data_IF_308569573047
#
_entry.id   IF_308569573047
#
_cell.length_a   1.000
_cell.length_b   1.000
_cell.length_c   1.000
_cell.angle_alpha   90.00
_cell.angle_beta   90.00
_cell.angle_gamma   90.00
#
_symmetry.space_group_name_H-M   'P 1'
#
loop_
_entity.id
_entity.type
_entity.pdbx_description
1 polymer ?
#
# COMPACT_ATOMS: atom_id res chain seq x y z
N UNK A 1 1.04 -36.33 7.69
CA UNK A 1 -0.26 -36.09 7.73
C UNK A 1 -0.55 -35.11 7.34
N UNK A 2 -0.83 -34.94 6.16
CA UNK A 2 -1.11 -33.37 5.05
C UNK A 2 -2.94 -33.47 5.45
N UNK A 3 -3.16 -32.91 7.15
CA UNK A 3 -4.29 -32.45 6.69
C UNK A 3 -4.77 -30.96 6.04
N UNK A 4 -5.03 -31.01 4.56
CA UNK A 4 -5.27 -30.03 3.63
C UNK A 4 -6.48 -29.66 4.42
N UNK A 5 -5.69 -27.91 4.38
CA UNK A 5 -6.77 -26.76 4.82
C UNK A 5 -7.92 -27.11 3.76
N UNK A 6 -8.72 -26.61 4.25
CA UNK A 6 -10.13 -27.23 3.38
C UNK A 6 -10.42 -25.61 2.36
N UNK A 7 -10.70 -26.43 1.48
CA UNK A 7 -10.79 -25.24 -0.16
C UNK A 7 -11.41 -23.93 -0.21
N UNK A 8 -12.45 -23.93 1.11
CA UNK A 8 -12.69 -22.59 1.32
C UNK A 8 -11.94 -21.53 1.86
N UNK A 9 -11.45 -22.36 2.97
CA UNK A 9 -10.17 -21.12 3.83
C UNK A 9 -9.20 -20.64 3.07
N UNK A 10 -8.35 -21.14 2.28
CA UNK A 10 -7.79 -20.90 1.17
C UNK A 10 -8.46 -19.65 0.14
N UNK A 11 -9.33 -19.66 -0.08
CA UNK A 11 -10.22 -18.82 -0.44
C UNK A 11 -10.76 -17.28 0.04
N UNK A 12 -11.13 -17.70 0.86
CA UNK A 12 -10.73 -16.75 1.91
C UNK A 12 -10.07 -16.03 2.18
N UNK A 13 -9.29 -16.46 2.37
CA UNK A 13 -6.94 -15.99 2.52
C UNK A 13 -6.77 -15.13 1.38
N UNK A 14 -6.76 -15.69 0.30
CA UNK A 14 -6.66 -14.77 -1.36
C UNK A 14 -7.68 -14.12 -1.32
N UNK A 15 -8.63 -13.49 -0.54
CA UNK A 15 -9.70 -12.80 -0.63
C UNK A 15 -9.25 -11.60 0.09
N UNK A 16 -8.58 -12.18 1.54
CA UNK A 16 -7.68 -10.85 2.35
C UNK A 16 -6.96 -10.30 1.79
N UNK A 17 -6.03 -11.30 1.16
CA UNK A 17 -4.65 -10.89 0.49
C UNK A 17 -5.29 -9.70 -1.02
N UNK A 18 -6.24 -9.94 -1.38
CA UNK A 18 -6.40 -9.45 -2.61
C UNK A 18 -6.80 -8.01 -2.45
N UNK A 19 -7.63 -7.80 -1.44
CA UNK A 19 -8.23 -6.29 -0.46
C UNK A 19 -7.02 -5.39 -0.04
N UNK A 20 -6.41 -6.26 0.70
CA UNK A 20 -5.30 -5.55 1.46
C UNK A 20 -4.23 -5.32 0.48
N UNK A 21 -3.65 -5.95 -0.49
CA UNK A 21 -2.48 -5.91 -2.33
C UNK A 21 -3.66 -4.70 -2.80
N UNK A 22 -4.78 -4.14 -3.42
CA UNK A 22 -5.15 -3.82 -4.09
C UNK A 22 -5.42 -2.37 -3.22
N UNK A 23 -5.73 -2.10 -1.82
CA UNK A 23 -5.29 -0.77 -1.23
C UNK A 23 -4.44 -0.30 -1.07
N UNK A 24 -3.53 -1.49 -0.58
CA UNK A 24 -1.44 -0.47 -0.47
C UNK A 24 -1.68 0.03 -1.69
N UNK A 25 -1.39 -0.78 -2.94
CA UNK A 25 -0.72 -0.33 -3.90
C UNK A 25 -1.82 0.43 -4.50
N UNK A 26 -3.31 0.62 -4.85
CA UNK A 26 -4.02 0.93 -5.19
C UNK A 26 -3.92 2.48 -4.88
N UNK A 27 -3.58 2.56 -3.66
CA UNK A 27 -3.56 4.20 -2.94
C UNK A 27 -2.28 4.46 -3.03
N UNK A 28 -1.28 3.92 -2.71
CA UNK A 28 0.18 4.87 -2.99
C UNK A 28 0.46 4.83 -4.58
N UNK A 29 0.60 3.52 -5.07
CA UNK A 29 1.22 3.81 -6.37
C UNK A 29 0.69 4.39 -7.44
N UNK A 30 -0.87 4.66 -7.31
CA UNK A 30 -2.09 4.88 -8.01
C UNK A 30 -2.62 6.49 -7.62
N UNK A 31 -2.45 6.83 -6.40
CA UNK A 31 -3.54 7.71 -6.21
C UNK A 31 -2.57 9.11 -5.47
N UNK A 32 -1.72 8.80 -4.94
CA UNK A 32 -0.75 10.08 -4.24
C UNK A 32 -0.37 10.74 -5.58
N UNK A 33 0.01 10.26 -6.76
CA UNK A 33 0.86 11.51 -7.69
C UNK A 33 -0.76 11.95 -8.06
N UNK A 34 -1.86 12.05 -7.95
CA UNK A 34 -3.06 12.70 -8.40
C UNK A 34 -2.92 13.77 -7.40
N UNK A 35 -2.24 14.34 -6.05
CA UNK A 35 -2.39 14.76 -5.30
C UNK A 35 -1.11 15.87 -5.31
N UNK A 36 -0.56 16.08 -5.94
CA UNK A 36 0.95 16.31 -6.58
C UNK A 36 0.63 17.95 -7.22
N UNK A 37 -0.50 18.04 -7.81
CA UNK A 37 -0.84 19.50 -8.20
C UNK A 37 -1.86 19.82 -7.24
N UNK A 38 -2.48 19.59 -5.96
CA UNK A 38 -3.21 20.01 -4.62
C UNK A 38 -2.10 20.57 -3.87
N UNK A 39 -1.18 19.63 -3.80
CA UNK A 39 0.13 20.23 -3.17
C UNK A 39 0.82 21.49 -3.98
N UNK A 40 0.79 21.49 -4.95
CA UNK A 40 1.39 22.59 -5.22
C UNK A 40 0.62 24.00 -5.55
N UNK A 41 -0.45 23.90 -5.30
CA UNK A 41 -1.56 24.83 -5.14
C UNK A 41 -1.73 25.31 -3.95
N UNK A 42 -1.71 24.51 -3.30
CA UNK A 42 -2.11 24.81 -1.53
C UNK A 42 -0.51 25.38 -1.08
N UNK A 43 0.55 25.23 -1.29
CA UNK A 43 1.67 25.47 -1.00
C UNK A 43 2.71 26.21 -1.56
N UNK A 44 2.78 26.49 -2.68
CA UNK A 44 3.36 27.03 -3.91
C UNK A 44 4.87 26.47 -4.24
N UNK A 45 4.71 25.04 -4.52
CA UNK A 45 5.75 23.90 -4.20
C UNK A 45 6.02 24.00 -5.54
N UNK A 46 7.18 23.90 -5.43
CA UNK A 46 7.78 23.20 -7.85
C UNK A 46 7.32 21.77 -7.49
N UNK A 47 7.04 21.59 -8.91
CA UNK A 47 7.08 20.34 -9.63
C UNK A 47 8.22 19.13 -8.87
N UNK A 48 9.51 19.55 -8.60
CA UNK A 48 10.78 18.86 -8.17
C UNK A 48 10.19 18.90 -6.76
N UNK A 49 9.86 19.70 -5.90
CA UNK A 49 10.01 19.37 -4.28
C UNK A 49 8.69 18.55 -4.09
N UNK A 50 7.39 18.53 -4.83
CA UNK A 50 6.70 17.60 -4.38
C UNK A 50 6.86 15.95 -5.23
N UNK A 51 7.88 16.01 -6.15
CA UNK A 51 7.93 14.33 -6.41
C UNK A 51 9.59 14.32 -6.16
N UNK A 52 10.00 14.88 -4.79
CA UNK A 52 11.06 14.15 -4.13
C UNK A 52 11.29 13.52 -3.32
N UNK A 53 9.73 13.61 -2.26
CA UNK A 53 9.08 12.36 -1.87
C UNK A 53 8.57 11.01 -1.71
N UNK A 54 8.66 10.94 -3.43
CA UNK A 54 8.17 9.51 -4.17
C UNK A 54 9.50 8.85 -4.23
N UNK A 55 10.87 10.02 -4.50
CA UNK A 55 12.14 9.33 -4.42
C UNK A 55 12.70 8.87 -3.18
N UNK A 56 12.40 9.27 -2.15
CA UNK A 56 12.90 8.53 -0.76
C UNK A 56 11.63 7.47 -0.36
N UNK A 57 10.44 8.04 -0.84
CA UNK A 57 9.64 6.52 -0.55
C UNK A 57 10.37 5.10 -1.32
N UNK A 58 10.48 5.06 -2.78
CA UNK A 58 11.14 3.84 -3.54
C UNK A 58 12.81 3.74 -2.79
N UNK A 59 13.12 4.76 -1.91
CA UNK A 59 14.68 4.58 -1.68
C UNK A 59 14.34 3.65 -0.27
N UNK A 60 13.67 4.17 0.07
CA UNK A 60 13.34 3.28 1.65
C UNK A 60 13.00 1.88 1.26
N UNK A 61 11.97 1.72 0.52
CA UNK A 61 10.96 0.52 0.26
C UNK A 61 11.99 -0.51 -0.52
N UNK A 62 13.50 -0.03 -1.37
CA UNK A 62 14.36 -0.52 -1.80
C UNK A 62 15.32 -1.24 -0.69
N UNK A 63 15.83 -0.41 0.09
CA UNK A 63 16.40 -0.23 1.66
C UNK A 63 16.11 -1.32 2.44
N UNK A 64 14.36 -1.44 2.67
CA UNK A 64 14.00 -2.05 3.92
C UNK A 64 12.95 -3.35 3.39
N UNK A 65 12.91 -3.65 1.66
CA UNK A 65 13.00 -4.82 1.16
C UNK A 65 13.59 -6.54 1.86
N UNK A 66 15.09 -6.09 1.74
CA UNK A 66 15.78 -7.35 2.34
C UNK A 66 15.42 -7.72 3.75
N UNK A 67 15.19 -6.65 4.57
CA UNK A 67 15.08 -6.90 6.25
C UNK A 67 13.32 -7.28 6.05
N UNK A 68 12.53 -6.73 5.28
CA UNK A 68 11.40 -7.32 5.27
C UNK A 68 11.39 -8.61 4.98
N UNK A 69 11.63 -9.20 4.31
CA UNK A 69 12.06 -10.47 3.71
C UNK A 69 12.58 -11.50 4.74
N UNK A 70 13.82 -11.25 5.45
CA UNK A 70 14.38 -11.80 6.51
C UNK A 70 13.05 -12.00 7.54
N UNK A 71 12.10 -10.63 8.35
CA UNK A 71 11.26 -10.79 9.03
C UNK A 71 10.09 -12.10 8.70
N UNK A 72 9.65 -11.73 7.20
CA UNK A 72 8.97 -13.17 6.93
C UNK A 72 9.54 -13.96 6.72
N UNK A 73 10.43 -14.51 6.98
CA UNK A 73 11.24 -15.66 7.35
C UNK A 73 10.89 -16.20 8.52
N UNK A 74 10.83 -15.79 9.47
CA UNK A 74 11.33 -15.63 11.22
C UNK A 74 9.93 -15.58 11.99
N UNK A 75 8.86 -14.26 11.27
CA UNK A 75 7.60 -14.58 12.31
C UNK A 75 6.61 -14.18 11.49
N UNK A 76 5.55 -14.35 11.72
CA UNK A 76 3.82 -14.95 11.10
C UNK A 76 3.96 -13.94 10.02
N UNK A 77 3.42 -14.30 8.93
CA UNK A 77 3.34 -13.26 7.80
C UNK A 77 1.78 -12.14 7.72
N UNK A 78 1.08 -13.23 8.73
CA UNK A 78 -0.41 -12.79 9.10
C UNK A 78 0.16 -11.00 9.58
N UNK A 79 1.15 -11.03 10.92
CA UNK A 79 1.78 -10.19 11.83
C UNK A 79 2.39 -8.86 11.29
N UNK A 80 3.05 -9.02 10.41
CA UNK A 80 3.87 -8.67 9.40
C UNK A 80 3.31 -7.80 8.82
N UNK A 81 2.24 -8.43 7.89
CA UNK A 81 1.29 -7.48 6.69
C UNK A 81 0.61 -6.68 7.86
N UNK A 82 -0.26 -6.85 8.68
CA UNK A 82 -1.19 -6.20 9.39
C UNK A 82 -0.35 -5.31 10.02
N UNK A 83 1.04 -4.62 10.21
CA UNK A 83 1.89 -4.17 11.35
C UNK A 83 2.44 -3.09 9.76
N UNK A 84 2.59 -3.67 8.79
CA UNK A 84 2.40 -2.69 7.32
C UNK A 84 1.18 -2.10 6.82
N UNK A 85 -0.09 -2.71 7.13
CA UNK A 85 -0.99 -2.10 6.97
C UNK A 85 -1.63 -0.75 8.03
N UNK A 86 -1.02 -1.28 9.22
CA UNK A 86 -1.06 -0.20 10.44
C UNK A 86 -0.47 1.31 10.52
N UNK A 87 0.77 0.65 9.86
CA UNK A 87 1.83 1.60 9.29
C UNK A 87 0.77 2.48 7.84
N UNK A 88 0.71 2.03 7.50
CA UNK A 88 -0.12 2.46 6.13
C UNK A 88 -1.39 3.55 5.88
N UNK A 89 -2.11 2.88 7.16
CA UNK A 89 -3.49 3.88 7.77
C UNK A 89 -2.52 5.26 8.37
N UNK A 90 -1.47 4.82 8.89
CA UNK A 90 -1.13 6.26 9.85
C UNK A 90 -0.22 7.13 9.03
N UNK A 91 0.22 6.31 8.09
CA UNK A 91 0.93 7.43 7.19
C UNK A 91 0.26 8.44 6.59
N UNK A 92 -1.10 7.68 5.63
CA UNK A 92 -2.13 8.23 5.62
C UNK A 92 -2.75 9.90 6.19
N UNK A 93 -2.95 9.13 7.38
CA UNK A 93 -3.24 10.33 8.58
C UNK A 93 -2.58 11.03 8.95
N UNK A 94 -1.38 10.56 8.75
CA UNK A 94 -0.14 11.77 8.69
C UNK A 94 0.03 12.99 7.66
N UNK A 95 -0.51 12.15 6.03
CA UNK A 95 -0.31 12.78 5.21
C UNK A 95 -0.86 13.76 5.04
N UNK A 96 -2.83 13.80 5.30
CA UNK A 96 -3.76 14.61 5.71
C UNK A 96 -3.79 15.74 6.61
N UNK A 97 -2.59 15.41 7.38
CA UNK A 97 -1.95 16.62 8.60
C UNK A 97 -0.23 17.47 8.10
N UNK A 98 -0.51 16.92 6.79
CA UNK A 98 1.12 17.60 6.48
C UNK A 98 1.07 19.10 5.79
N UNK A 99 2.04 20.22 6.47
CA UNK A 99 1.98 21.24 6.44
C UNK A 99 3.23 22.24 5.81
N UNK A 100 4.59 21.02 5.89
CA UNK A 100 6.24 21.27 5.55
C UNK A 100 6.43 20.25 4.50
N UNK A 101 7.48 20.56 3.48
CA UNK A 101 8.00 19.52 2.33
C UNK A 101 8.94 18.28 3.25
N UNK A 102 9.39 18.46 4.93
CA UNK A 102 9.96 18.00 5.47
C UNK A 102 9.17 16.54 6.19
N UNK A 103 7.99 17.10 6.34
CA UNK A 103 7.01 16.43 6.89
C UNK A 103 6.35 14.93 5.78
N UNK A 104 6.19 15.73 4.61
CA UNK A 104 5.49 14.90 3.22
C UNK A 104 6.97 13.69 3.25
N UNK A 105 8.13 14.56 3.17
CA UNK A 105 9.73 13.28 3.18
C UNK A 105 9.41 12.41 4.06
N UNK A 106 9.08 12.72 5.06
CA UNK A 106 8.90 11.70 6.61
C UNK A 106 7.88 10.68 6.27
N UNK A 107 6.80 11.11 5.97
CA UNK A 107 5.23 10.67 5.47
C UNK A 107 5.62 9.59 4.38
N UNK A 108 6.35 10.11 3.13
CA UNK A 108 6.79 9.07 2.18
C UNK A 108 7.88 8.17 2.54
N UNK A 109 8.75 8.02 3.67
CA UNK A 109 9.78 7.46 3.79
C UNK A 109 8.77 6.67 4.65
N UNK A 110 7.85 6.57 5.90
CA UNK A 110 6.98 5.57 6.57
C UNK A 110 6.17 4.58 5.68
N UNK A 111 5.79 5.21 3.98
CA UNK A 111 5.11 4.77 3.60
C UNK A 111 5.66 3.33 2.63
N UNK A 112 6.66 3.96 2.61
CA UNK A 112 8.24 3.40 1.70
C UNK A 112 8.02 1.92 2.84
N UNK A 113 8.20 2.04 3.92
CA UNK A 113 8.33 1.00 4.91
C UNK A 113 7.45 0.42 5.04
N UNK A 114 5.98 0.90 4.70
CA UNK A 114 4.80 0.45 4.81
C UNK A 114 4.73 -0.57 4.29
N UNK A 115 4.55 -0.33 2.36
CA UNK A 115 4.67 -1.38 1.62
C UNK A 115 5.54 -2.17 1.28
N UNK A 116 6.67 -1.93 1.74
CA UNK A 116 7.79 -3.27 1.95
C UNK A 116 7.31 -4.53 2.93
N UNK A 117 6.24 -4.01 4.15
CA UNK A 117 5.83 -5.19 4.78
C UNK A 117 4.57 -5.74 4.42
N UNK A 118 3.68 -4.87 4.02
CA UNK A 118 2.45 -5.40 3.57
C UNK A 118 2.39 -5.04 1.81
N UNK A 119 3.31 -5.28 1.15
CA UNK A 119 3.21 -5.15 -0.98
C UNK A 119 3.36 -6.05 -0.81
N UNK A 120 3.61 -6.42 -2.53
CA UNK A 120 3.86 -7.98 -3.09
C UNK A 120 4.37 -9.07 -2.45
N UNK A 121 5.64 -8.78 -2.08
CA UNK A 121 6.48 -9.92 -1.63
C UNK A 121 5.48 -10.74 -0.02
N UNK A 122 5.23 -9.72 0.80
CA UNK A 122 4.42 -10.12 1.77
C UNK A 122 3.17 -10.71 1.32
N UNK A 123 2.50 -10.22 0.04
CA UNK A 123 1.32 -10.76 -0.05
C UNK A 123 1.82 -12.36 -0.79
N UNK A 124 2.67 -12.66 -1.52
CA UNK A 124 2.99 -13.77 -2.23
C UNK A 124 3.87 -14.23 -1.09
N UNK A 125 4.52 -14.37 -0.13
CA UNK A 125 4.70 -15.24 0.87
C UNK A 125 3.77 -16.26 1.59
N UNK A 126 2.60 -15.28 2.00
CA UNK A 126 1.51 -15.45 2.26
C UNK A 126 0.64 -16.52 1.75
N UNK A 127 0.57 -16.16 0.63
CA UNK A 127 -0.03 -16.86 -0.09
C UNK A 127 0.74 -18.50 -0.93
N UNK A 128 1.96 -18.39 -1.09
CA UNK A 128 2.26 -19.57 -1.27
C UNK A 128 2.44 -20.53 -0.26
N UNK A 129 2.03 -20.24 0.85
CA UNK A 129 2.11 -21.04 1.89
C UNK A 129 0.37 -21.58 2.45
N UNK A 130 0.29 -21.02 1.64
CA UNK A 130 -1.76 -21.34 1.48
C UNK A 130 -2.01 -22.49 0.52
N UNK A 131 -1.19 -22.14 -0.49
CA UNK A 131 -1.72 -22.54 -2.27
C UNK A 131 -0.56 -24.09 -2.77
N UNK A 132 -0.55 -25.04 -2.24
CA UNK A 132 0.43 -26.04 -2.76
C UNK A 132 -0.16 -26.37 -4.03
N UNK A 133 -1.61 -26.64 -4.52
CA UNK A 133 -1.81 -26.49 -6.14
C UNK A 133 -2.19 -25.14 -6.81
N UNK A 134 -1.92 -25.00 -7.52
CA UNK A 134 -3.06 -24.02 -8.07
C UNK A 134 -2.47 -22.94 -8.27
N UNK A 135 -1.20 -22.63 -8.06
CA UNK A 135 -0.47 -20.94 -6.96
C UNK A 135 -0.55 -20.21 -8.18
N UNK A 136 -0.34 -20.55 -9.68
CA UNK A 136 0.01 -19.33 -10.35
C UNK A 136 -1.55 -19.08 -10.54
N UNK A 137 -2.84 -19.57 -10.83
CA UNK A 137 -3.73 -18.96 -10.47
C UNK A 137 -4.38 -17.98 -9.90
N UNK A 138 -4.27 -18.15 -8.38
CA UNK A 138 -3.92 -17.05 -6.80
C UNK A 138 -3.32 -16.22 -7.05
N UNK A 139 -2.13 -16.49 -7.90
CA UNK A 139 -1.21 -14.86 -8.10
C UNK A 139 -1.35 -14.33 -8.91
N UNK A 140 -2.40 -15.13 -10.10
CA UNK A 140 -2.80 -13.89 -11.37
C UNK A 140 -3.86 -13.26 -10.66
N UNK A 141 -5.06 -14.08 -10.09
CA UNK A 141 -5.79 -13.15 -9.01
C UNK A 141 -5.33 -11.69 -8.55
N UNK A 142 -4.45 -12.21 -7.26
CA UNK A 142 -3.92 -11.46 -6.34
C UNK A 142 -3.20 -10.25 -7.71
N UNK A 143 -2.31 -10.64 -8.53
CA UNK A 143 -1.74 -9.23 -9.33
C UNK A 143 -3.13 -8.07 -10.08
N UNK A 144 -3.84 -9.05 -10.46
CA UNK A 144 -5.42 -8.11 -10.65
C UNK A 144 -5.71 -7.14 -9.47
N UNK A 145 -5.26 -7.56 -8.09
CA UNK A 145 -5.90 -6.47 -7.38
C UNK A 145 -5.42 -5.80 -7.83
N UNK A 146 -3.62 -4.93 -7.83
CA UNK A 146 -3.09 -4.43 -7.99
C UNK A 146 -3.81 -2.86 -9.59
N UNK A 147 -4.00 -3.94 -10.20
CA UNK A 147 -4.76 -3.29 -11.62
C UNK A 147 -6.31 -2.42 -11.06
N UNK A 148 -7.03 -3.49 -10.31
CA UNK A 148 -8.46 -3.16 -10.11
C UNK A 148 -7.75 -1.96 -8.92
N UNK A 149 -7.37 -1.77 -8.11
CA UNK A 149 -6.72 -0.52 -7.52
C UNK A 149 -6.61 0.89 -8.11
N UNK A 150 -5.52 0.25 -8.90
CA UNK A 150 -5.05 1.78 -10.31
C UNK A 150 -6.07 2.13 -10.80
N UNK A 151 -7.31 1.34 -10.52
CA UNK A 151 -8.20 1.89 -11.51
C UNK A 151 -9.41 2.50 -10.81
N UNK A 152 -10.00 2.21 -9.42
CA UNK A 152 -10.83 2.27 -8.51
C UNK A 152 -10.37 3.74 -7.72
N UNK A 153 -9.39 3.50 -7.10
CA UNK A 153 -8.78 4.50 -6.56
C UNK A 153 -8.89 5.62 -6.96
N UNK A 154 -8.16 6.06 -7.80
CA UNK A 154 -7.56 7.52 -8.72
C UNK A 154 -9.38 8.18 -9.06
N UNK A 155 -9.97 7.09 -9.49
CA UNK A 155 -11.79 7.77 -9.84
C UNK A 155 -11.90 8.18 -8.34
N UNK A 156 -12.19 7.34 -7.16
CA UNK A 156 -12.95 7.34 -6.26
C UNK A 156 -11.91 8.63 -5.66
N UNK A 157 -10.79 9.01 -5.24
CA UNK A 157 -9.95 10.07 -4.77
C UNK A 157 -10.43 11.88 -5.42
N UNK A 158 -10.32 11.40 -7.12
CA UNK A 158 -10.38 12.39 -7.81
C UNK A 158 -11.89 13.11 -7.42
N UNK A 159 -12.86 12.60 -7.60
CA UNK A 159 -14.38 12.89 -6.95
C UNK A 159 -14.04 13.39 -5.69
N UNK A 160 -13.70 12.64 -4.51
CA UNK A 160 -13.54 13.03 -3.20
C UNK A 160 -12.66 14.21 -3.02
N UNK A 161 -11.72 14.86 -3.87
CA UNK A 161 -10.87 16.25 -3.79
C UNK A 161 -11.91 17.06 -4.58
N UNK A 162 -12.46 16.74 -5.03
CA UNK A 162 -13.45 17.76 -6.06
C UNK A 162 -14.49 18.51 -5.10
N UNK A 163 -15.04 17.15 -3.56
CA UNK A 163 -16.19 17.39 -3.20
C UNK A 163 -15.79 17.55 -1.61
N UNK A 164 -14.36 17.55 -1.13
CA UNK A 164 -14.30 17.31 0.38
C UNK A 164 -12.49 18.36 0.28
N UNK A 165 -11.84 18.67 -0.62
CA UNK A 165 -11.09 18.81 -0.90
C UNK A 165 -9.89 17.72 -0.62
N UNK A 166 -8.64 18.00 -0.79
CA UNK A 166 -7.94 16.73 -0.73
C UNK A 166 -7.24 16.51 0.60
N UNK A 167 -7.23 16.97 1.31
CA UNK A 167 -6.65 16.28 3.06
C UNK A 167 -7.90 15.38 3.71
N UNK A 168 -9.08 15.98 3.63
CA UNK A 168 -10.57 15.50 3.71
C UNK A 168 -10.37 13.53 3.06
N UNK A 169 -10.33 13.81 1.63
CA UNK A 169 -10.11 12.81 0.66
C UNK A 169 -9.24 11.82 1.64
N UNK A 170 -7.70 12.16 1.70
CA UNK A 170 -6.67 11.52 1.91
C UNK A 170 -6.89 10.90 3.37
N UNK A 171 -7.86 11.28 4.47
CA UNK A 171 -7.98 10.78 5.53
C UNK A 171 -9.27 9.83 5.40
N UNK A 172 -10.28 10.24 4.85
CA UNK A 172 -10.89 9.29 4.60
C UNK A 172 -11.04 7.99 3.87
N UNK A 173 -9.72 8.24 3.00
CA UNK A 173 -9.02 6.64 2.51
C UNK A 173 -7.83 5.85 3.44
N UNK A 174 -7.57 7.07 4.78
CA UNK A 174 -7.11 6.29 5.35
C UNK A 174 -7.75 5.41 6.95
N UNK A 175 -8.98 5.76 6.69
CA UNK A 175 -9.84 5.04 7.61
C UNK A 175 -10.63 3.73 7.29
#
# INVERSE_FOLDING_TARGET
MTGGTPLHQRWIVLSGLFLVYMASNGVILHTLPLLYPELMDSFGWQASEVTLPATVFFVIGAVTSPPAGWLLDRYSSRAIIAIGSTLLTLGLLAYSATNSLWQLVAVYALLGLALSLCGLVSNMVMLTGWFDSGRGRATGILLMASSLGGALFPLAVGSGIEQFGWRQTVLLIGL
#
